data_IF_220805969057
#
_entry.id   IF_220805969057
#
_cell.length_a   1.000
_cell.length_b   1.000
_cell.length_c   1.000
_cell.angle_alpha   90.00
_cell.angle_beta   90.00
_cell.angle_gamma   90.00
#
_symmetry.space_group_name_H-M   'P 1'
#
loop_
_entity.id
_entity.type
_entity.pdbx_description
1 polymer ?
#
# COMPACT_ATOMS: atom_id res chain seq x y z
N UNK A 1 1.14 5.21 31.51
CA UNK A 1 2.12 6.39 30.63
C UNK A 1 2.29 5.51 29.25
N UNK A 2 1.71 5.89 28.29
CA UNK A 2 1.96 5.79 26.58
C UNK A 2 3.20 5.97 26.11
N UNK A 3 4.24 5.36 26.02
CA UNK A 3 5.19 6.08 25.19
C UNK A 3 5.39 6.16 23.85
N UNK A 4 4.01 6.16 22.93
CA UNK A 4 3.98 5.75 21.62
C UNK A 4 2.90 6.73 21.36
N UNK A 5 2.31 7.79 21.51
CA UNK A 5 1.24 8.23 21.03
C UNK A 5 0.22 7.95 19.89
N UNK A 6 0.71 7.21 18.92
CA UNK A 6 -0.02 6.31 18.11
C UNK A 6 0.45 5.32 17.37
N UNK A 7 -0.29 4.45 16.98
CA UNK A 7 -0.51 2.95 16.40
C UNK A 7 -1.69 3.00 15.14
N UNK A 8 -1.13 2.21 14.46
CA UNK A 8 -2.13 2.07 13.53
C UNK A 8 -2.05 0.93 12.80
N UNK A 9 -2.41 0.15 12.08
CA UNK A 9 -2.19 -0.64 10.74
C UNK A 9 -1.75 -0.63 9.92
N UNK A 10 -1.03 -1.88 9.12
CA UNK A 10 -0.18 -1.15 8.08
C UNK A 10 -1.17 -1.17 6.94
N UNK A 11 -0.60 -0.75 5.54
CA UNK A 11 -0.75 -0.56 4.34
C UNK A 11 -1.71 -1.79 3.53
N UNK A 12 -3.22 -2.29 3.73
CA UNK A 12 -3.48 -3.14 2.67
C UNK A 12 -4.06 -2.90 1.02
N UNK A 13 -3.51 -3.60 -0.04
CA UNK A 13 -4.07 -3.82 -1.18
C UNK A 13 -5.31 -4.55 -1.38
N UNK A 14 -5.20 -5.48 -0.74
CA UNK A 14 -6.12 -7.20 -1.15
C UNK A 14 -5.48 -7.49 -2.44
N UNK A 15 -4.43 -6.88 -3.11
CA UNK A 15 -4.53 -7.40 -4.79
C UNK A 15 -2.53 -7.59 -4.83
N UNK A 16 -2.48 -8.01 -5.18
CA UNK A 16 -0.32 -8.36 -5.28
C UNK A 16 0.34 -7.69 -6.43
N UNK A 17 -1.04 -7.40 -7.73
CA UNK A 17 -0.11 -6.36 -8.93
C UNK A 17 0.25 -5.06 -8.16
N UNK A 18 -0.04 -4.21 -7.33
CA UNK A 18 -0.02 -2.97 -7.39
C UNK A 18 1.08 -2.61 -6.45
N UNK A 19 1.36 -3.90 -6.01
CA UNK A 19 3.13 -4.26 -5.72
C UNK A 19 4.36 -4.84 -6.27
N UNK A 20 5.17 -4.39 -6.29
CA UNK A 20 6.39 -5.08 -7.19
C UNK A 20 7.67 -5.02 -6.48
N UNK A 21 8.55 -5.71 -7.44
CA UNK A 21 9.80 -5.72 -6.79
C UNK A 21 11.03 -4.69 -7.81
N UNK A 22 10.57 -4.23 -8.72
CA UNK A 22 11.09 -2.92 -9.14
C UNK A 22 9.61 -1.91 -9.87
N UNK A 23 10.40 -0.60 -9.73
CA UNK A 23 9.24 0.30 -11.02
C UNK A 23 8.95 -0.02 -12.31
N UNK A 24 9.88 -0.87 -12.64
CA UNK A 24 9.30 -1.33 -14.31
C UNK A 24 8.39 -2.53 -14.51
N UNK A 25 8.61 -3.47 -13.26
CA UNK A 25 7.45 -4.41 -13.43
C UNK A 25 6.13 -3.70 -13.18
N UNK A 26 5.72 -2.83 -12.30
CA UNK A 26 4.59 -1.98 -11.84
C UNK A 26 4.33 -1.41 -13.53
N UNK A 27 5.13 -0.57 -14.01
CA UNK A 27 5.38 0.27 -15.22
C UNK A 27 4.69 -1.30 -16.07
N UNK A 28 4.99 -1.74 -16.40
CA UNK A 28 4.54 -2.82 -17.61
C UNK A 28 2.83 -3.41 -16.63
N UNK A 29 2.73 -3.93 -15.82
CA UNK A 29 1.67 -3.98 -14.80
C UNK A 29 0.46 -3.01 -15.55
N UNK A 30 0.58 -1.77 -15.47
CA UNK A 30 0.15 -0.93 -15.68
C UNK A 30 -0.26 -0.49 -16.97
N UNK A 31 0.50 -0.31 -17.91
CA UNK A 31 0.85 -0.88 -19.43
C UNK A 31 -0.14 -1.84 -19.63
N UNK A 32 -0.24 -3.27 -19.33
CA UNK A 32 -1.09 -4.34 -19.41
C UNK A 32 -2.89 -3.40 -18.98
N UNK A 33 -3.25 -3.05 -17.64
CA UNK A 33 -4.27 -2.62 -17.09
C UNK A 33 -4.98 -1.58 -18.20
N UNK A 34 -4.26 -0.71 -18.25
CA UNK A 34 -4.59 0.30 -18.93
C UNK A 34 -5.09 -0.12 -20.47
N UNK A 35 -4.35 -0.97 -21.46
CA UNK A 35 -4.58 -1.12 -22.73
C UNK A 35 -5.53 -2.34 -22.59
N UNK A 36 -5.86 -2.78 -21.57
CA UNK A 36 -6.86 -3.77 -21.71
C UNK A 36 -8.43 -3.76 -21.63
N UNK A 37 -9.13 -4.07 -22.60
CA UNK A 37 -10.13 -4.32 -22.95
C UNK A 37 -11.52 -3.98 -21.54
N UNK A 38 -12.85 -3.43 -21.59
CA UNK A 38 -13.65 -3.59 -20.41
C UNK A 38 -13.71 -4.85 -19.74
N UNK A 39 -14.03 -5.53 -20.72
CA UNK A 39 -14.26 -6.95 -19.76
C UNK A 39 -12.94 -7.53 -19.02
N UNK A 40 -11.62 -7.47 -19.86
CA UNK A 40 -10.67 -7.92 -19.04
C UNK A 40 -10.13 -7.52 -17.95
N UNK A 41 -9.87 -5.99 -17.61
CA UNK A 41 -9.74 -4.99 -16.97
C UNK A 41 -10.05 -5.23 -15.83
N UNK A 42 -11.45 -5.65 -15.30
CA UNK A 42 -12.24 -6.69 -14.56
C UNK A 42 -11.07 -7.33 -13.54
N UNK A 43 -11.36 -8.34 -14.24
CA UNK A 43 -9.76 -9.60 -14.07
C UNK A 43 -8.76 -9.48 -13.73
N UNK A 44 -8.22 -8.19 -14.92
CA UNK A 44 -6.90 -7.78 -14.42
C UNK A 44 -6.64 -7.03 -13.24
N UNK A 45 -7.69 -5.95 -12.84
CA UNK A 45 -7.64 -5.48 -11.70
C UNK A 45 -7.83 -6.23 -10.39
N UNK A 46 -8.47 -7.32 -10.28
CA UNK A 46 -8.91 -8.33 -9.08
C UNK A 46 -10.12 -7.23 -8.14
N UNK A 47 -11.11 -7.04 -9.04
CA UNK A 47 -11.93 -6.62 -7.57
C UNK A 47 -12.10 -6.86 -6.54
N UNK A 48 -12.28 -6.45 -5.53
CA UNK A 48 -13.06 -6.56 -3.76
C UNK A 48 -14.56 -6.11 -3.76
N UNK A 49 -14.69 -6.25 -2.79
CA UNK A 49 -15.67 -5.74 -2.09
C UNK A 49 -15.98 -4.04 -2.31
N UNK A 50 -14.76 -3.30 -1.30
CA UNK A 50 -14.16 -2.61 -1.05
C UNK A 50 -13.30 -1.45 -2.56
N UNK A 51 -13.21 -1.96 -3.47
CA UNK A 51 -12.37 -1.56 -4.61
C UNK A 51 -12.19 -2.34 -5.62
N UNK A 52 -13.37 -0.78 -6.48
CA UNK A 52 -13.94 -1.29 -8.11
C UNK A 52 -13.01 -0.70 -9.20
N UNK A 53 -12.78 -1.29 -10.18
CA UNK A 53 -12.53 -0.18 -11.21
C UNK A 53 -13.22 0.99 -11.32
N UNK A 54 -14.49 1.46 -11.18
CA UNK A 54 -15.25 2.41 -11.33
C UNK A 54 -15.11 3.28 -9.91
N UNK A 55 -14.21 3.34 -8.87
CA UNK A 55 -13.80 3.53 -7.81
C UNK A 55 -13.05 5.51 -8.12
N UNK A 56 -13.54 6.42 -7.62
CA UNK A 56 -12.86 7.42 -8.03
C UNK A 56 -13.05 7.87 -6.15
N UNK A 57 -11.50 8.43 -6.11
CA UNK A 57 -11.17 9.06 -5.16
C UNK A 57 -11.86 10.68 -4.81
N UNK A 58 -12.76 10.39 -3.67
CA UNK A 58 -13.35 12.71 -3.34
C UNK A 58 -12.57 13.16 -2.41
N UNK A 59 -11.62 12.58 -1.80
CA UNK A 59 -10.98 13.35 -0.94
C UNK A 59 -9.67 14.15 -1.71
N UNK A 60 -9.51 15.52 -1.72
CA UNK A 60 -8.39 16.17 -2.21
C UNK A 60 -6.97 15.74 -1.94
N UNK A 61 -6.82 15.69 -0.62
CA UNK A 61 -5.82 15.14 -0.09
C UNK A 61 -5.10 13.96 -0.06
N UNK A 62 -6.12 12.99 -1.04
CA UNK A 62 -5.33 11.62 -0.82
C UNK A 62 -5.26 11.53 -2.12
N UNK A 63 -3.99 10.47 -2.55
CA UNK A 63 -3.37 9.86 -3.64
C UNK A 63 -4.31 9.24 -4.45
N UNK A 64 -4.29 9.85 -5.82
CA UNK A 64 -5.76 9.05 -6.69
C UNK A 64 -6.85 10.39 -7.16
N UNK A 65 -6.96 11.15 -6.00
CA UNK A 65 -7.80 12.55 -6.44
C UNK A 65 -7.74 13.03 -7.74
N UNK A 66 -8.73 13.56 -8.31
CA UNK A 66 -8.55 14.22 -10.17
C UNK A 66 -8.20 13.49 -11.24
N UNK A 67 -7.84 11.62 -10.81
CA UNK A 67 -7.00 11.16 -11.41
C UNK A 67 -8.74 9.91 -12.17
N UNK A 68 -8.83 10.10 -13.56
CA UNK A 68 -9.87 9.03 -13.80
C UNK A 68 -10.06 7.42 -13.03
N UNK A 69 -10.88 6.85 -12.71
CA UNK A 69 -11.04 5.55 -12.42
C UNK A 69 -10.60 4.72 -13.35
N UNK A 70 -10.25 3.18 -12.92
CA UNK A 70 -9.55 2.42 -13.38
C UNK A 70 -10.24 1.91 -14.87
N UNK A 71 -11.52 2.02 -14.51
CA UNK A 71 -12.73 1.77 -15.79
C UNK A 71 -12.21 2.24 -16.83
N UNK A 72 -12.18 4.07 -16.98
CA UNK A 72 -12.18 4.81 -17.32
C UNK A 72 -10.59 5.21 -18.16
N UNK A 73 -9.40 4.80 -17.60
CA UNK A 73 -8.35 4.59 -18.42
C UNK A 73 -8.03 4.88 -20.11
N UNK A 74 -7.26 5.39 -20.65
CA UNK A 74 -7.19 5.48 -21.76
C UNK A 74 -5.28 5.56 -21.95
N UNK A 75 -5.04 5.04 -23.35
CA UNK A 75 -3.63 4.64 -23.37
C UNK A 75 -2.93 5.85 -23.11
N UNK A 76 -2.96 7.18 -22.82
CA UNK A 76 -2.06 8.19 -22.59
C UNK A 76 -2.20 8.53 -20.84
N UNK A 77 -3.01 7.35 -20.10
CA UNK A 77 -3.06 7.67 -18.61
C UNK A 77 -2.05 7.21 -18.10
N UNK A 78 -1.17 8.35 -17.29
CA UNK A 78 0.05 8.02 -16.77
C UNK A 78 -0.32 6.98 -15.51
N UNK A 79 0.69 6.16 -15.11
CA UNK A 79 0.74 5.61 -13.97
C UNK A 79 0.71 6.27 -12.70
N UNK A 80 -0.19 6.00 -11.33
CA UNK A 80 0.02 6.32 -10.27
C UNK A 80 1.70 6.34 -9.72
N UNK A 81 1.38 7.49 -9.02
CA UNK A 81 3.17 7.38 -8.41
C UNK A 81 3.24 6.27 -7.71
N UNK A 82 5.27 5.40 -7.69
CA UNK A 82 5.65 4.56 -6.79
C UNK A 82 5.87 5.06 -6.05
N UNK A 83 6.05 4.30 -4.29
CA UNK A 83 6.48 4.57 -3.18
C UNK A 83 7.49 3.28 -3.11
N UNK A 84 8.60 3.52 -1.95
CA UNK A 84 8.76 2.08 -1.22
C UNK A 84 8.48 1.55 -0.55
N UNK A 85 8.13 0.30 -0.57
CA UNK A 85 7.10 -0.09 0.19
C UNK A 85 7.59 -1.47 1.20
N UNK A 86 7.87 -1.49 2.52
CA UNK A 86 8.09 -2.71 3.09
C UNK A 86 6.97 -3.47 3.21
N UNK A 87 7.57 -4.37 2.19
CA UNK A 87 6.04 -6.21 1.56
C UNK A 87 6.21 -6.89 3.23
N UNK A 88 7.26 -7.29 3.48
CA UNK A 88 7.87 -7.93 4.38
C UNK A 88 8.65 -7.09 5.44
N UNK A 89 9.16 -8.00 6.32
CA UNK A 89 10.45 -7.41 6.95
C UNK A 89 11.41 -7.77 6.28
N UNK A 90 12.40 -6.97 5.79
CA UNK A 90 13.62 -6.74 5.15
C UNK A 90 13.33 -7.11 3.79
N UNK A 91 11.92 -7.18 3.05
CA UNK A 91 11.92 -6.96 1.91
C UNK A 91 10.96 -5.79 1.52
N UNK A 92 12.02 -5.11 0.86
CA UNK A 92 11.75 -3.77 0.69
C UNK A 92 11.16 -3.65 -1.03
N UNK A 93 9.94 -3.25 -1.48
CA UNK A 93 9.46 -3.19 -3.15
C UNK A 93 9.21 -2.04 -3.21
N UNK A 94 8.51 -1.87 -4.17
CA UNK A 94 7.52 -0.48 -4.58
C UNK A 94 6.23 -1.01 -4.62
N UNK A 95 5.12 0.01 -4.88
CA UNK A 95 3.90 0.08 -4.37
C UNK A 95 3.42 1.34 -5.12
N UNK A 96 2.11 1.39 -6.07
CA UNK A 96 1.08 2.33 -6.44
C UNK A 96 0.84 2.84 -5.24
N UNK A 97 1.09 3.87 -4.58
CA UNK A 97 -0.02 4.34 -3.42
C UNK A 97 -0.90 4.90 -3.71
N UNK A 98 -2.24 4.64 -4.34
CA UNK A 98 -2.78 5.02 -5.14
C UNK A 98 -4.65 4.65 -4.27
N UNK A 99 -5.33 5.49 -3.69
CA UNK A 99 -6.59 5.00 -3.25
C UNK A 99 -7.98 4.44 -4.61
N UNK A 100 -7.21 4.68 -5.55
CA UNK A 100 -8.02 3.72 -6.80
C UNK A 100 -7.63 2.38 -6.84
N UNK A 101 -6.25 1.83 -6.28
CA UNK A 101 -6.43 0.47 -6.76
C UNK A 101 -5.68 -0.24 -5.38
N UNK A 102 -6.15 0.35 -4.39
CA UNK A 102 -5.55 -0.16 -2.95
C UNK A 102 -6.98 0.12 -1.84
N UNK A 103 -7.38 -0.72 -0.98
CA UNK A 103 -8.74 -1.37 -0.37
C UNK A 103 -8.58 -0.30 0.73
N UNK A 104 -7.85 -0.91 1.65
CA UNK A 104 -7.32 -0.10 2.62
C UNK A 104 -6.07 0.23 3.15
N UNK A 105 -5.35 1.22 2.02
CA UNK A 105 -4.24 2.16 2.10
C UNK A 105 -4.76 3.17 2.98
N UNK A 106 -3.59 3.23 4.35
CA UNK A 106 -3.97 4.40 5.00
C UNK A 106 -3.24 5.59 4.67
N UNK A 107 -4.35 6.78 4.76
CA UNK A 107 -4.17 8.34 3.87
C UNK A 107 -2.90 8.92 5.35
N UNK A 108 -2.90 8.66 6.52
CA UNK A 108 -1.67 9.07 7.78
C UNK A 108 -0.36 8.29 7.52
N UNK A 109 -0.34 7.27 6.92
CA UNK A 109 0.92 6.21 6.35
C UNK A 109 1.55 7.03 5.05
N UNK A 110 0.87 7.15 4.49
CA UNK A 110 0.75 8.14 2.88
C UNK A 110 1.71 9.66 3.34
N UNK A 111 0.67 10.26 4.47
CA UNK A 111 1.09 12.08 4.90
C UNK A 111 2.75 11.90 5.32
N UNK A 112 2.41 10.98 6.29
CA UNK A 112 4.04 10.88 7.07
C UNK A 112 5.56 10.13 6.59
N UNK A 113 5.02 9.67 5.02
CA UNK A 113 6.32 9.07 4.16
C UNK A 113 6.95 10.24 3.89
N UNK A 114 8.50 10.18 4.83
CA UNK A 114 9.53 10.71 3.86
C UNK A 114 11.09 10.27 4.06
N UNK A 115 11.72 11.20 3.67
CA UNK A 115 13.25 10.62 3.73
C UNK A 115 13.82 10.07 5.55
N UNK A 116 13.36 10.92 6.51
CA UNK A 116 13.45 10.74 7.78
C UNK A 116 12.52 9.58 9.07
N UNK A 117 11.64 9.78 7.44
CA UNK A 117 10.59 8.47 8.56
C UNK A 117 11.12 6.92 8.50
N UNK A 118 10.68 6.97 10.22
CA UNK A 118 11.00 4.97 9.97
C UNK A 118 9.65 5.03 10.82
N UNK A 119 9.32 3.36 10.77
CA UNK A 119 8.02 2.69 11.48
C UNK A 119 8.66 1.77 12.70
N UNK A 120 8.46 1.84 13.80
CA UNK A 120 8.69 -0.10 14.22
C UNK A 120 7.10 -0.44 13.84
N UNK A 121 7.89 -1.70 13.58
CA UNK A 121 6.54 -2.41 13.47
C UNK A 121 6.74 -3.83 14.76
N UNK A 122 5.68 -3.36 15.66
CA UNK A 122 5.90 -4.37 16.65
C UNK A 122 4.45 -4.91 16.97
N UNK A 123 4.00 -6.64 16.84
CA UNK A 123 2.84 -7.00 17.19
C UNK A 123 2.48 -6.89 18.34
N UNK A 124 1.32 -6.27 18.76
CA UNK A 124 1.26 -5.90 20.38
C UNK A 124 0.01 -6.92 20.72
N UNK A 125 -0.53 -7.98 19.84
CA UNK A 125 -1.51 -8.77 20.13
C UNK A 125 -0.78 -10.35 20.10
N UNK A 126 0.70 -10.53 19.23
CA UNK A 126 0.87 -11.63 18.92
C UNK A 126 1.72 -12.00 20.59
N UNK A 127 0.91 -13.20 21.32
CA UNK A 127 2.67 -13.99 21.95
C UNK A 127 3.90 -14.07 20.60
N UNK A 128 4.88 -13.45 21.95
CA UNK A 128 6.07 -13.54 20.95
C UNK A 128 7.10 -15.14 21.53
N UNK A 129 7.57 -15.82 20.58
CA UNK A 129 8.25 -16.91 21.24
C UNK A 129 9.34 -16.23 21.34
N UNK A 130 10.73 -17.48 21.56
CA UNK A 130 12.42 -16.94 21.45
C UNK A 130 12.46 -16.10 19.95
N UNK A 131 12.91 -14.96 19.93
CA UNK A 131 13.20 -14.58 18.94
C UNK A 131 13.35 -13.08 18.37
N UNK A 132 12.99 -12.38 17.45
CA UNK A 132 12.46 -11.30 17.67
C UNK A 132 11.21 -10.62 17.32
N UNK A 133 11.09 -9.79 18.04
CA UNK A 133 9.54 -9.22 18.40
C UNK A 133 8.98 -7.85 17.75
N UNK A 134 10.16 -7.12 17.30
CA UNK A 134 10.04 -5.99 16.57
C UNK A 134 10.35 -5.68 15.27
N UNK A 135 10.39 -5.10 14.12
CA UNK A 135 11.34 -4.64 13.17
C UNK A 135 11.05 -3.45 13.09
N UNK A 136 11.97 -2.36 12.21
CA UNK A 136 12.08 -1.27 11.92
C UNK A 136 12.08 -1.09 10.72
N UNK A 137 11.07 -0.63 9.59
CA UNK A 137 11.30 0.05 8.37
C UNK A 137 11.39 1.37 7.84
N UNK A 138 12.04 1.53 7.11
CA UNK A 138 12.11 3.02 6.66
C UNK A 138 11.38 3.26 5.52
N UNK A 139 10.33 2.13 4.95
CA UNK A 139 9.11 2.28 3.87
C UNK A 139 8.11 2.26 4.52
N UNK A 140 7.22 2.39 3.89
CA UNK A 140 5.64 2.08 4.36
C UNK A 140 5.36 0.80 4.59
N UNK A 141 4.76 0.32 5.61
CA UNK A 141 4.46 -1.11 5.81
C UNK A 141 3.30 -2.05 5.24
N UNK A 142 3.45 -2.81 4.80
CA UNK A 142 2.13 -3.69 4.82
C UNK A 142 1.59 -3.99 6.32
N UNK A 143 0.34 -4.47 6.00
CA UNK A 143 -0.48 -4.83 7.11
C UNK A 143 0.55 -6.47 7.68
N UNK A 144 1.04 -7.26 6.61
CA UNK A 144 1.49 -7.97 6.74
C UNK A 144 3.15 -8.16 7.40
N UNK A 145 3.74 -7.47 6.90
CA UNK A 145 4.87 -6.80 7.35
C UNK A 145 5.73 -7.49 8.33
N UNK A 146 5.38 -7.50 9.22
CA UNK A 146 6.49 -8.25 10.44
C UNK A 146 6.92 -9.93 10.09
N UNK A 147 5.70 -10.49 9.75
CA UNK A 147 5.18 -11.87 10.29
C UNK A 147 5.18 -12.85 9.21
N UNK A 148 4.31 -11.76 8.06
CA UNK A 148 3.53 -12.53 6.52
C UNK A 148 2.29 -13.14 6.46
N UNK A 149 1.89 -13.36 8.14
CA UNK A 149 0.40 -13.63 8.07
C UNK A 149 -0.46 -13.11 9.14
N UNK A 150 0.00 -12.38 9.65
CA UNK A 150 -0.84 -11.24 10.92
C UNK A 150 -0.49 -10.11 10.64
N UNK A 151 -1.72 -9.46 11.11
CA UNK A 151 -1.44 -7.65 11.30
C UNK A 151 -2.23 -7.45 12.06
N UNK A 152 -2.04 -6.28 13.02
CA UNK A 152 -3.18 -5.22 13.77
C UNK A 152 -2.24 -3.87 13.76
N UNK A 153 -2.69 -3.39 14.71
CA UNK A 153 -2.48 -2.09 15.07
C UNK A 153 -0.66 -2.02 15.35
N UNK A 154 -0.36 -2.48 14.80
CA UNK A 154 1.19 -3.09 14.99
C UNK A 154 2.37 -2.07 14.44
N UNK A 155 1.87 -0.86 13.80
CA UNK A 155 2.89 0.19 13.14
C UNK A 155 2.50 1.48 13.84
N UNK A 156 3.98 1.72 14.31
CA UNK A 156 4.36 2.92 15.10
C UNK A 156 5.22 3.95 14.55
N UNK A 157 4.54 4.80 13.71
CA UNK A 157 5.50 5.61 13.52
C UNK A 157 6.62 7.00 14.54
N UNK A 158 7.74 6.57 14.27
CA UNK A 158 8.63 7.03 15.06
C UNK A 158 8.55 9.04 14.61
N UNK A 159 8.75 9.24 13.72
CA UNK A 159 9.38 10.23 13.25
C UNK A 159 8.42 11.15 12.52
N UNK A 160 8.38 12.56 12.41
CA UNK A 160 7.67 12.98 11.80
C UNK A 160 8.54 14.47 10.42
#
# INVERSE_FOLDING_TARGET
MDMFPYHTAGAVFYRSWPIGETESVLGARWERLRNATAQDRKTLFKESRDRKIGHSVTQPELSGYGAPPIRDLMPATPPPRTVRYGYRSFDRQFAFYDFRVGDFIRPYLGRLYGEKQTFLVCPDTLICGHGAVCSVSADIPDQHYFRGSFGGKDVIPLYR
#
